data_IF_722683265331
#
_entry.id   IF_722683265331
#
_cell.length_a   1.000
_cell.length_b   1.000
_cell.length_c   1.000
_cell.angle_alpha   90.00
_cell.angle_beta   90.00
_cell.angle_gamma   90.00
#
_symmetry.space_group_name_H-M   'P 1'
#
loop_
_entity.id
_entity.type
_entity.pdbx_description
1 polymer ?
#
# COMPACT_ATOMS: atom_id res chain seq x y z
N UNK A 1 -10.97 -20.73 1.70
CA UNK A 1 -11.13 -18.99 1.40
C UNK A 1 -12.25 -18.16 1.60
N UNK A 2 -13.21 -19.15 2.48
CA UNK A 2 -14.31 -18.19 2.76
C UNK A 2 -14.04 -16.87 4.14
N UNK A 3 -12.53 -17.21 4.58
CA UNK A 3 -12.04 -15.96 5.45
C UNK A 3 -11.78 -14.98 5.00
N UNK A 4 -10.90 -14.96 3.52
CA UNK A 4 -10.81 -13.87 2.68
C UNK A 4 -12.18 -12.82 2.37
N UNK A 5 -12.99 -13.73 1.76
CA UNK A 5 -14.27 -13.32 1.52
C UNK A 5 -14.97 -12.15 2.77
N UNK A 6 -15.45 -12.99 3.39
CA UNK A 6 -15.56 -12.23 5.19
C UNK A 6 -14.79 -10.94 5.66
N UNK A 7 -13.35 -10.97 5.39
CA UNK A 7 -12.54 -10.14 5.56
C UNK A 7 -12.44 -9.01 4.74
N UNK A 8 -12.95 -8.82 3.12
CA UNK A 8 -13.39 -8.45 2.23
C UNK A 8 -14.37 -7.55 2.25
N UNK A 9 -15.46 -8.08 2.77
CA UNK A 9 -17.11 -7.69 2.94
C UNK A 9 -17.06 -6.62 4.52
N UNK A 10 -16.40 -7.21 5.27
CA UNK A 10 -15.90 -6.12 6.59
C UNK A 10 -15.08 -5.11 6.29
N UNK A 11 -14.49 -5.27 5.04
CA UNK A 11 -13.58 -3.82 4.71
C UNK A 11 -14.51 -3.05 3.83
N UNK A 12 -15.41 -3.89 3.04
CA UNK A 12 -16.03 -3.31 2.33
C UNK A 12 -17.22 -1.99 3.24
N UNK A 13 -17.75 -2.87 3.87
CA UNK A 13 -19.20 -2.18 5.01
C UNK A 13 -18.59 -0.84 6.37
N UNK A 14 -17.02 -1.36 6.33
CA UNK A 14 -16.06 -0.14 6.66
C UNK A 14 -16.16 0.91 5.93
N UNK A 15 -16.48 1.10 4.63
CA UNK A 15 -16.29 2.36 3.99
C UNK A 15 -15.17 1.99 3.28
N UNK A 16 -14.21 1.18 2.97
CA UNK A 16 -12.95 1.14 2.07
C UNK A 16 -13.22 1.42 0.55
N UNK A 17 -12.34 2.04 0.28
CA UNK A 17 -12.72 2.39 -1.31
C UNK A 17 -12.61 1.52 -2.35
N UNK A 18 -12.92 1.27 -3.43
CA UNK A 18 -13.07 0.50 -4.46
C UNK A 18 -11.90 -0.04 -4.73
N UNK A 19 -10.55 0.96 -5.05
CA UNK A 19 -9.39 0.35 -5.13
C UNK A 19 -8.38 0.03 -4.24
N UNK A 20 -8.64 0.10 -3.23
CA UNK A 20 -8.05 -0.52 -1.78
C UNK A 20 -8.89 -1.32 -1.75
N UNK A 21 -9.79 -1.82 -1.81
CA UNK A 21 -10.23 -3.25 -1.68
C UNK A 21 -9.68 -4.18 -2.71
N UNK A 22 -9.53 -3.30 -4.18
CA UNK A 22 -9.14 -4.38 -5.67
C UNK A 22 -7.60 -4.47 -4.62
N UNK A 23 -6.88 -3.80 -4.25
CA UNK A 23 -5.51 -3.76 -3.75
C UNK A 23 -5.67 -4.97 -2.70
N UNK A 24 -6.16 -4.68 -1.61
CA UNK A 24 -6.22 -5.86 -0.51
C UNK A 24 -6.33 -7.29 -1.53
N UNK A 25 -7.41 -7.29 -2.63
CA UNK A 25 -7.56 -9.08 -3.15
C UNK A 25 -6.41 -9.14 -4.16
N UNK A 26 -5.68 -8.46 -4.91
CA UNK A 26 -4.28 -9.13 -5.28
C UNK A 26 -3.56 -8.99 -4.22
N UNK A 27 -3.16 -8.34 -3.02
CA UNK A 27 -1.92 -8.68 -2.11
C UNK A 27 -2.28 -9.94 -1.53
N UNK A 28 -3.85 -10.14 -0.98
CA UNK A 28 -4.20 -11.43 -0.37
C UNK A 28 -4.09 -12.77 -1.11
N UNK A 29 -4.22 -12.82 -2.83
CA UNK A 29 -3.49 -13.24 -3.51
C UNK A 29 -2.58 -13.83 -3.50
N UNK A 30 -1.57 -13.19 -3.40
CA UNK A 30 -0.26 -13.63 -3.64
C UNK A 30 0.04 -14.55 -2.50
N UNK A 31 -0.62 -14.02 -1.53
CA UNK A 31 -0.30 -14.57 0.03
C UNK A 31 -0.95 -16.09 -0.15
N UNK A 32 -2.12 -16.30 -0.45
CA UNK A 32 -2.54 -17.69 -0.55
C UNK A 32 -1.76 -18.14 -1.44
N UNK A 33 -1.14 -17.84 -2.89
CA UNK A 33 -0.41 -18.82 -4.03
C UNK A 33 0.62 -18.99 -2.79
N UNK A 34 1.53 -18.31 -2.33
CA UNK A 34 2.38 -18.20 -1.97
C UNK A 34 1.99 -19.64 -0.56
N UNK A 35 1.14 -19.93 -0.02
CA UNK A 35 1.07 -20.90 1.34
C UNK A 35 0.54 -22.05 0.32
N UNK A 36 -0.09 -22.07 -0.56
CA UNK A 36 -0.67 -23.23 -1.55
C UNK A 36 0.90 -23.80 -2.03
N UNK A 37 1.76 -23.13 -2.64
CA UNK A 37 2.96 -23.87 -3.23
C UNK A 37 3.66 -24.29 -1.84
N UNK A 38 3.55 -23.75 -0.74
CA UNK A 38 4.28 -24.44 0.60
C UNK A 38 3.93 -25.67 1.36
N UNK A 39 2.42 -25.87 1.02
CA UNK A 39 1.53 -26.77 1.15
C UNK A 39 0.96 -26.20 3.21
N UNK A 40 1.21 -25.01 3.03
CA UNK A 40 0.87 -24.40 4.81
C UNK A 40 -0.59 -23.91 4.76
N UNK A 41 -0.53 -24.33 5.75
CA UNK A 41 -2.16 -23.73 6.63
C UNK A 41 -2.05 -22.20 7.53
N UNK A 42 -2.94 -20.88 6.71
CA UNK A 42 -2.66 -19.68 7.13
C UNK A 42 -2.73 -19.75 8.80
N UNK A 43 -3.32 -20.56 9.13
CA UNK A 43 -4.00 -20.87 11.10
C UNK A 43 -2.34 -20.62 11.99
N UNK A 44 -1.25 -21.28 11.17
CA UNK A 44 -0.18 -22.05 11.85
C UNK A 44 0.84 -21.55 11.08
N UNK A 45 1.00 -20.31 11.31
CA UNK A 45 2.35 -19.59 10.63
C UNK A 45 2.73 -18.62 11.88
N UNK A 46 4.13 -18.53 11.85
CA UNK A 46 5.31 -17.93 12.65
C UNK A 46 5.99 -16.47 11.85
N UNK A 47 7.01 -16.10 12.26
CA UNK A 47 7.90 -14.90 11.88
C UNK A 47 8.62 -15.89 10.41
N UNK A 48 9.38 -16.58 10.49
CA UNK A 48 9.87 -17.49 9.63
C UNK A 48 9.05 -17.29 7.92
N UNK A 49 7.94 -18.14 8.45
CA UNK A 49 7.34 -18.17 7.03
C UNK A 49 7.06 -16.81 6.59
N UNK A 50 6.52 -15.84 7.33
CA UNK A 50 6.55 -14.31 6.74
C UNK A 50 7.91 -14.02 6.35
N UNK A 51 9.02 -14.44 6.97
CA UNK A 51 10.33 -13.64 6.04
C UNK A 51 10.27 -14.73 4.85
N UNK A 52 10.15 -16.19 4.65
CA UNK A 52 9.79 -16.56 3.10
C UNK A 52 9.21 -15.80 2.22
N UNK A 53 7.85 -15.41 2.61
CA UNK A 53 7.11 -15.31 1.95
C UNK A 53 7.45 -13.64 1.42
N UNK A 54 8.27 -12.66 2.45
CA UNK A 54 9.42 -11.75 1.86
C UNK A 54 10.13 -11.78 0.38
N UNK A 55 10.75 -13.38 0.78
CA UNK A 55 11.61 -13.28 0.18
C UNK A 55 11.10 -13.75 -1.23
N UNK A 56 10.20 -14.98 -1.18
CA UNK A 56 9.12 -15.21 -2.31
C UNK A 56 8.54 -13.87 -3.02
N UNK A 57 8.40 -12.93 -2.37
CA UNK A 57 7.66 -11.97 -3.27
C UNK A 57 9.02 -10.79 -4.33
N UNK A 58 10.32 -11.18 -3.67
CA UNK A 58 11.09 -10.33 -4.25
C UNK A 58 11.49 -11.67 -5.58
N UNK A 59 11.38 -12.91 -5.76
CA UNK A 59 11.50 -13.67 -6.72
C UNK A 59 10.83 -13.10 -7.86
N UNK A 60 11.47 -13.29 -9.18
CA UNK A 60 10.67 -12.88 -10.21
C UNK A 60 9.71 -14.35 -10.92
N UNK A 61 10.03 -15.72 -10.22
CA UNK A 61 9.22 -16.60 -10.90
C UNK A 61 7.99 -16.90 -10.05
N UNK A 62 7.95 -16.05 -8.83
CA UNK A 62 6.83 -16.74 -7.98
C UNK A 62 6.85 -17.53 -7.74
N UNK A 63 7.52 -18.59 -7.31
CA UNK A 63 7.63 -19.86 -7.51
C UNK A 63 8.42 -20.40 -6.29
N UNK A 64 8.06 -21.34 -5.02
CA UNK A 64 9.09 -21.67 -4.08
C UNK A 64 9.96 -22.32 -4.71
N UNK A 65 9.94 -23.33 -6.32
CA UNK A 65 10.56 -24.22 -6.12
C UNK A 65 11.96 -23.54 -7.24
N UNK A 66 11.88 -22.48 -7.76
CA UNK A 66 12.81 -22.25 -8.77
C UNK A 66 13.46 -20.75 -8.18
N UNK A 67 14.35 -21.10 -7.53
CA UNK A 67 15.37 -20.11 -7.47
C UNK A 67 16.09 -19.58 -8.54
N UNK A 68 16.48 -18.48 -9.17
CA UNK A 68 17.44 -17.62 -9.81
C UNK A 68 18.80 -17.70 -9.17
N UNK A 69 19.76 -18.23 -9.96
CA UNK A 69 20.93 -18.53 -9.18
C UNK A 69 22.06 -17.45 -9.66
N UNK A 70 21.27 -16.36 -10.60
CA UNK A 70 22.35 -14.89 -10.29
C UNK A 70 21.64 -14.29 -10.71
N UNK A 71 22.53 -13.06 -9.80
CA UNK A 71 22.07 -11.87 -9.60
C UNK A 71 20.58 -11.25 -9.67
N UNK A 72 19.44 -10.95 -9.66
CA UNK A 72 18.64 -10.83 -10.78
C UNK A 72 18.46 -9.21 -9.44
N UNK A 73 17.57 -8.03 -10.03
CA UNK A 73 17.19 -7.18 -10.04
C UNK A 73 15.72 -8.01 -9.56
N UNK A 74 15.25 -7.29 -7.90
CA UNK A 74 13.91 -7.88 -7.22
C UNK A 74 13.13 -7.42 -8.06
N UNK A 75 11.91 -7.78 -8.51
CA UNK A 75 11.01 -7.38 -9.77
C UNK A 75 9.95 -6.61 -8.67
N UNK A 76 9.67 -6.79 -7.14
CA UNK A 76 9.31 -5.63 -6.34
C UNK A 76 9.92 -4.68 -6.05
N UNK A 77 9.65 -3.33 -6.06
CA UNK A 77 10.00 -2.75 -5.25
C UNK A 77 9.63 -2.84 -3.64
N UNK A 78 10.59 -2.47 -2.51
CA UNK A 78 10.67 -2.54 -1.23
C UNK A 78 9.67 -1.93 -0.87
N UNK A 79 8.98 -1.05 -1.26
CA UNK A 79 7.74 -0.15 -0.90
C UNK A 79 6.35 -1.30 -1.38
N UNK A 80 6.58 -2.06 -2.24
CA UNK A 80 5.45 -2.88 -2.81
C UNK A 80 5.15 -3.81 -1.91
N UNK A 81 6.08 -4.46 -1.42
CA UNK A 81 6.43 -5.67 -0.73
C UNK A 81 6.06 -5.54 0.71
N UNK A 82 6.38 -4.37 1.44
CA UNK A 82 6.03 -3.77 2.78
C UNK A 82 4.30 -3.65 2.71
N UNK A 83 3.55 -2.88 1.41
CA UNK A 83 2.37 -2.78 1.55
C UNK A 83 1.42 -3.98 1.28
N UNK A 84 2.28 -5.34 0.77
CA UNK A 84 1.37 -5.98 0.50
C UNK A 84 1.63 -7.12 1.84
N UNK A 85 2.59 -7.00 2.93
CA UNK A 85 2.95 -7.34 4.05
C UNK A 85 1.84 -6.76 4.82
N UNK A 86 1.75 -5.48 4.51
CA UNK A 86 0.74 -4.45 5.80
C UNK A 86 -1.00 -5.24 5.22
N UNK A 87 -1.13 -5.81 3.64
CA UNK A 87 -2.45 -5.87 3.59
C UNK A 87 -2.57 -7.67 4.31
N UNK A 88 -1.23 -8.27 4.55
CA UNK A 88 -1.67 -9.86 5.22
C UNK A 88 -1.55 -9.47 7.10
N UNK A 89 -0.71 -8.54 7.46
CA UNK A 89 -1.10 -8.40 8.92
C UNK A 89 -2.35 -7.82 9.37
N UNK A 90 -3.00 -6.65 8.43
CA UNK A 90 -4.79 -6.40 8.56
C UNK A 90 -5.50 -7.72 8.47
N UNK A 91 -5.44 -8.34 7.76
CA UNK A 91 -6.07 -9.86 7.59
C UNK A 91 -5.91 -10.10 8.67
N UNK A 92 -4.42 -11.17 9.36
CA UNK A 92 -4.33 -11.46 10.58
C UNK A 92 -4.95 -10.47 11.79
N UNK A 93 -5.01 -8.99 11.92
CA UNK A 93 -5.49 -8.54 13.11
C UNK A 93 -7.18 -9.02 13.16
N UNK A 94 -7.57 -8.96 11.63
CA UNK A 94 -9.17 -9.60 11.36
C UNK A 94 -9.32 -10.40 11.93
N UNK A 95 -8.68 -11.66 11.86
CA UNK A 95 -8.98 -12.83 11.85
C UNK A 95 -9.09 -13.15 13.57
N UNK A 96 -7.82 -12.56 14.18
CA UNK A 96 -8.18 -12.59 15.56
C UNK A 96 -9.47 -12.16 16.39
N UNK A 97 -9.71 -11.11 15.89
CA UNK A 97 -11.17 -10.14 16.32
C UNK A 97 -12.40 -10.97 16.24
N UNK A 98 -12.06 -11.38 14.81
CA UNK A 98 -13.73 -12.60 14.11
C UNK A 98 -13.44 -13.86 14.54
N UNK A 99 -12.78 -14.60 14.80
CA UNK A 99 -13.03 -16.08 15.07
C UNK A 99 -12.08 -16.33 16.34
N UNK A 100 -12.42 -17.62 16.75
CA UNK A 100 -11.98 -17.72 18.57
C UNK A 100 -10.35 -18.24 18.00
N UNK A 101 -9.66 -18.18 16.74
CA UNK A 101 -7.83 -18.44 16.87
C UNK A 101 -7.37 -17.62 17.51
N UNK A 102 -6.77 -18.60 18.20
CA UNK A 102 -5.10 -17.53 18.86
C UNK A 102 -4.19 -17.39 18.38
N UNK A 103 -4.61 -17.15 17.04
CA UNK A 103 -3.43 -16.39 15.94
C UNK A 103 -2.48 -15.61 16.58
N UNK A 104 -1.53 -15.68 17.21
CA UNK A 104 -0.74 -15.04 17.86
C UNK A 104 0.28 -14.00 16.64
N UNK A 105 -0.16 -14.27 15.30
CA UNK A 105 0.84 -13.84 14.16
C UNK A 105 1.04 -12.32 14.11
N UNK A 106 -0.36 -11.53 14.24
CA UNK A 106 -0.27 -10.09 13.69
C UNK A 106 0.53 -9.54 15.43
N UNK A 107 0.37 -10.05 16.56
CA UNK A 107 1.39 -9.53 17.99
C UNK A 107 2.71 -10.12 17.65
N UNK A 108 2.88 -10.98 16.77
CA UNK A 108 4.19 -11.26 16.54
C UNK A 108 5.10 -10.66 15.76
N UNK A 109 4.52 -10.03 15.15
CA UNK A 109 4.87 -9.18 13.48
C UNK A 109 5.09 -7.66 14.00
N UNK A 110 4.69 -7.24 15.33
CA UNK A 110 4.70 -6.14 16.28
C UNK A 110 5.09 -5.69 17.13
N UNK A 111 6.68 -5.07 17.33
CA UNK A 111 7.11 -4.49 18.47
C UNK A 111 6.96 -3.17 19.21
N UNK A 112 6.10 -3.52 20.14
CA UNK A 112 5.96 -1.96 20.80
C UNK A 112 7.45 -1.35 21.32
N UNK A 113 7.62 -0.31 21.16
CA UNK A 113 8.34 0.88 21.06
C UNK A 113 8.11 2.29 21.44
N UNK A 114 8.95 2.89 22.67
CA UNK A 114 8.55 4.11 22.95
C UNK A 114 9.05 4.99 22.21
N UNK A 115 8.08 6.32 22.14
CA UNK A 115 8.52 7.32 21.36
C UNK A 115 8.12 6.83 19.98
N UNK A 116 7.59 7.77 19.14
CA UNK A 116 7.46 8.29 17.98
C UNK A 116 8.50 8.46 17.45
N UNK A 117 9.80 8.11 16.62
CA UNK A 117 11.14 8.35 16.07
C UNK A 117 11.25 8.79 14.58
N UNK A 118 9.62 9.63 14.44
CA UNK A 118 9.04 10.20 13.25
C UNK A 118 9.62 11.41 13.36
N UNK A 119 10.74 11.40 12.65
CA UNK A 119 10.98 13.09 12.95
C UNK A 119 10.26 14.24 12.43
N UNK A 120 8.63 13.90 11.87
CA UNK A 120 7.61 15.02 12.12
C UNK A 120 7.49 15.13 13.43
N UNK A 121 7.32 16.56 13.79
CA UNK A 121 6.45 16.85 14.65
C UNK A 121 5.39 17.37 14.30
N UNK A 122 4.42 16.49 14.85
CA UNK A 122 3.03 17.15 14.34
C UNK A 122 2.16 18.01 15.13
N UNK A 123 1.06 18.83 15.34
CA UNK A 123 0.63 19.20 16.14
C UNK A 123 0.43 19.12 17.46
N UNK A 124 -0.01 18.13 18.05
CA UNK A 124 0.16 17.48 19.03
C UNK A 124 0.85 17.09 19.76
N UNK A 125 2.60 16.89 19.34
CA UNK A 125 3.40 15.97 19.52
C UNK A 125 3.64 16.42 21.03
N UNK A 126 3.45 17.28 21.71
CA UNK A 126 3.79 17.40 23.11
C UNK A 126 2.93 16.69 23.87
N UNK A 127 1.96 16.08 23.60
CA UNK A 127 0.82 15.08 24.24
C UNK A 127 0.93 13.77 23.69
N UNK A 128 1.49 13.34 22.70
CA UNK A 128 1.93 12.09 22.25
C UNK A 128 3.58 11.30 22.09
N UNK A 129 4.09 12.41 22.77
CA UNK A 129 5.75 12.31 22.74
C UNK A 129 6.36 10.93 24.01
N UNK A 130 5.28 10.36 24.26
CA UNK A 130 5.66 9.22 25.72
C UNK A 130 4.54 8.22 25.28
N UNK A 131 3.20 8.30 24.52
CA UNK A 131 2.75 6.85 23.54
C UNK A 131 3.66 6.14 22.92
N UNK A 132 3.06 4.71 23.21
CA UNK A 132 3.63 3.60 22.87
C UNK A 132 3.27 3.59 21.61
N UNK A 133 3.75 2.95 20.18
CA UNK A 133 3.51 2.76 19.37
C UNK A 133 4.34 1.76 18.54
N UNK A 134 3.31 1.06 17.84
CA UNK A 134 3.63 -0.59 17.17
C UNK A 134 4.25 -0.46 15.79
N UNK A 135 5.71 -0.84 16.14
CA UNK A 135 6.81 -1.26 15.23
C UNK A 135 6.71 -2.25 14.22
N UNK A 136 6.42 -2.19 12.95
CA UNK A 136 6.74 -3.90 12.02
C UNK A 136 8.31 -4.44 12.71
N UNK A 137 8.28 -5.61 12.62
CA UNK A 137 9.30 -6.11 12.58
C UNK A 137 9.90 -6.77 11.49
N UNK A 138 9.18 -7.17 10.22
CA UNK A 138 9.08 -7.54 8.95
C UNK A 138 9.54 -6.17 8.16
N UNK A 139 10.34 -5.28 7.48
CA UNK A 139 10.02 -3.70 6.80
C UNK A 139 11.27 -3.94 6.13
N UNK A 140 11.06 -3.77 4.96
CA UNK A 140 12.08 -3.72 4.02
C UNK A 140 12.49 -2.56 3.94
N UNK A 141 13.39 -1.88 3.95
CA UNK A 141 14.08 -0.65 3.68
C UNK A 141 13.86 -0.32 2.48
N UNK A 142 13.28 0.89 2.18
CA UNK A 142 12.95 1.58 0.65
C UNK A 142 13.49 2.69 0.77
N UNK A 143 14.27 3.00 -0.43
CA UNK A 143 14.77 4.39 -0.51
C UNK A 143 13.82 5.50 -0.50
N UNK A 144 13.60 6.76 -0.07
CA UNK A 144 13.00 7.56 -0.41
C UNK A 144 13.19 8.31 -1.50
N UNK A 145 12.32 8.44 -2.61
CA UNK A 145 12.30 9.11 -4.25
C UNK A 145 11.67 10.27 -3.56
N UNK A 146 12.36 11.67 -4.57
CA UNK A 146 11.44 12.75 -4.91
C UNK A 146 10.22 12.36 -5.56
N UNK A 147 9.89 13.27 -5.55
CA UNK A 147 8.26 13.70 -6.15
C UNK A 147 8.60 14.11 -8.04
N UNK A 148 8.14 12.71 -9.03
CA UNK A 148 8.79 13.29 -10.43
C UNK A 148 8.53 14.50 -10.63
N UNK A 149 8.68 15.04 -11.35
CA UNK A 149 8.41 16.72 -11.92
C UNK A 149 8.31 16.98 -13.01
N UNK A 150 7.34 17.59 -13.63
CA UNK A 150 7.71 18.01 -15.38
C UNK A 150 8.39 19.23 -15.50
N UNK A 151 9.39 19.95 -16.41
CA UNK A 151 10.09 21.22 -16.35
C UNK A 151 8.93 21.53 -16.94
N UNK A 152 9.29 23.08 -17.14
CA UNK A 152 7.74 24.22 -17.92
C UNK A 152 7.92 23.47 -19.41
N UNK A 153 9.15 23.51 -19.78
CA UNK A 153 9.34 23.47 -21.29
C UNK A 153 8.41 21.78 -21.91
N UNK A 154 8.81 21.02 -21.19
CA UNK A 154 7.63 19.59 -21.46
C UNK A 154 6.34 20.41 -21.57
N UNK A 155 5.81 20.81 -20.41
CA UNK A 155 4.38 21.06 -20.46
C UNK A 155 3.67 21.75 -21.56
N UNK A 156 4.49 23.20 -21.99
CA UNK A 156 3.87 23.79 -23.21
C UNK A 156 4.06 23.20 -24.39
N UNK A 157 5.31 22.18 -24.24
CA UNK A 157 5.33 21.27 -25.66
C UNK A 157 3.85 20.65 -25.66
N UNK A 158 3.28 19.69 -24.18
CA UNK A 158 2.35 18.95 -24.50
C UNK A 158 1.26 19.47 -24.62
N UNK A 159 0.75 21.00 -24.11
CA UNK A 159 -0.22 21.69 -24.15
C UNK A 159 -1.06 22.48 -25.46
N UNK A 160 0.62 22.08 -26.41
CA UNK A 160 0.70 22.86 -27.81
C UNK A 160 0.64 21.56 -28.89
N UNK A 161 0.51 20.44 -28.54
CA UNK A 161 0.20 19.19 -28.73
C UNK A 161 -1.49 18.43 -28.94
N UNK A 162 -1.87 19.50 -28.00
CA UNK A 162 -3.46 18.75 -27.73
C UNK A 162 -4.01 19.65 -29.26
N UNK A 163 -5.14 18.59 -29.33
CA UNK A 163 -5.81 19.21 -30.37
C UNK A 163 -7.54 19.02 -29.83
N UNK A 164 -7.49 18.61 -28.58
CA UNK A 164 -9.17 18.89 -28.23
C UNK A 164 -9.21 20.27 -26.99
N UNK A 165 -9.99 21.00 -27.07
CA UNK A 165 -9.70 22.22 -25.82
C UNK A 165 -10.41 21.52 -24.68
N UNK A 166 -10.86 20.25 -24.22
CA UNK A 166 -11.00 20.01 -23.22
C UNK A 166 -9.65 19.06 -22.10
N UNK A 167 -8.79 18.88 -23.28
CA UNK A 167 -7.55 18.00 -23.00
C UNK A 167 -6.30 19.06 -22.77
N UNK A 168 -6.34 20.04 -23.64
CA UNK A 168 -5.97 21.65 -23.26
C UNK A 168 -6.09 22.28 -21.56
N UNK A 169 -7.40 22.09 -21.54
CA UNK A 169 -7.96 23.11 -20.33
C UNK A 169 -7.64 21.78 -19.23
N UNK A 170 -7.75 20.69 -18.96
CA UNK A 170 -7.14 19.66 -18.30
C UNK A 170 -6.11 19.89 -17.79
N UNK A 171 -4.75 20.01 -18.58
CA UNK A 171 -3.77 20.01 -18.88
C UNK A 171 -2.98 21.28 -17.78
N UNK A 172 -3.84 22.58 -17.80
CA UNK A 172 -3.67 24.17 -17.80
C UNK A 172 -4.35 23.91 -16.53
N UNK A 173 -5.36 23.08 -15.63
CA UNK A 173 -5.73 23.51 -14.75
C UNK A 173 -5.07 22.57 -13.91
N UNK A 174 -4.40 20.87 -14.06
CA UNK A 174 -3.40 20.41 -13.30
C UNK A 174 -2.33 21.12 -12.89
N UNK A 175 -1.50 21.45 -13.73
CA UNK A 175 -0.49 22.49 -14.13
C UNK A 175 0.01 23.94 -12.70
N UNK A 176 -1.45 24.44 -13.01
CA UNK A 176 -1.48 25.81 -12.16
C UNK A 176 -2.30 25.45 -10.67
N UNK A 177 -2.90 24.70 -10.43
CA UNK A 177 -3.15 24.14 -9.27
C UNK A 177 -2.47 22.89 -8.47
N UNK A 178 -2.07 22.65 -9.00
CA UNK A 178 -1.10 21.47 -8.38
C UNK A 178 -2.62 20.14 -7.61
N UNK A 179 -3.51 20.51 -8.10
CA UNK A 179 -4.71 19.84 -7.80
C UNK A 179 -4.26 18.07 -8.17
N UNK A 180 -4.65 17.13 -7.42
CA UNK A 180 -4.44 15.38 -7.91
C UNK A 180 -5.80 15.47 -9.51
N UNK A 181 -5.28 14.07 -10.29
CA UNK A 181 -6.16 14.26 -11.29
C UNK A 181 -7.50 14.05 -11.09
N UNK A 182 -7.90 13.16 -9.90
CA UNK A 182 -9.41 12.67 -9.41
C UNK A 182 -9.82 13.96 -8.64
N UNK A 183 -9.23 14.63 -7.71
CA UNK A 183 -9.99 16.29 -7.68
C UNK A 183 -10.62 16.83 -8.65
N UNK A 184 -9.20 17.08 -9.79
CA UNK A 184 -9.63 17.61 -10.90
C UNK A 184 -10.93 17.30 -12.05
N UNK A 185 -11.13 15.91 -11.87
CA UNK A 185 -12.38 15.22 -12.33
C UNK A 185 -13.83 15.39 -11.92
N UNK A 186 -13.65 15.20 -10.39
CA UNK A 186 -14.23 15.90 -9.43
C UNK A 186 -14.98 16.59 -9.65
N UNK A 187 -14.71 18.00 -9.64
CA UNK A 187 -14.74 19.52 -10.11
C UNK A 187 -16.38 19.42 -10.97
N UNK A 188 -17.26 20.25 -10.69
CA UNK A 188 -18.81 20.61 -10.85
C UNK A 188 -18.88 22.07 -11.38
N UNK A 189 -19.09 22.51 -12.34
CA UNK A 189 -19.51 23.84 -12.75
C UNK A 189 -19.83 25.00 -11.35
N UNK A 190 -20.41 24.46 -10.27
CA UNK A 190 -21.20 25.50 -9.22
C UNK A 190 -19.26 25.61 -8.48
N UNK A 191 -18.66 24.90 -8.70
CA UNK A 191 -17.23 25.11 -7.34
C UNK A 191 -16.07 26.00 -7.58
N UNK A 192 -16.79 26.49 -9.55
CA UNK A 192 -15.87 27.95 -9.81
C UNK A 192 -16.54 29.32 -9.28
N UNK A 193 -15.88 29.78 -9.32
CA UNK A 193 -16.08 31.60 -8.30
C UNK A 193 -15.91 32.42 -9.70
N UNK A 194 -16.41 33.07 -10.32
CA UNK A 194 -16.05 34.09 -11.27
C UNK A 194 -15.97 35.31 -10.50
N UNK A 195 -14.80 35.86 -10.61
CA UNK A 195 -14.49 37.03 -9.99
C UNK A 195 -14.53 38.14 -11.24
N UNK A 196 -16.32 38.79 -10.80
CA UNK A 196 -16.60 39.60 -12.35
C UNK A 196 -16.11 41.13 -11.95
#
# INVERSE_FOLDING_TARGET
>A
MDSVIKFLKFKDNSGSARETLRAYCYHLKLYFEFLEQKGLVYHDLGINEMAEFTRWLQNPHASVKVSSISPFVPVRKPNTVNTIMTAVEVFYDYLNRHVDYSIKLSDRLKRQMMGSRRGFKDFLYHINKDKLFNKKVLKLKAAKSRPKTLPKKDISLLIGACTNLRDEFLLHLLWESGMRIGEALALRLKDFEIDG
#
